data_IF_645512194629
#
_entry.id   IF_645512194629
#
_cell.length_a   1.000
_cell.length_b   1.000
_cell.length_c   1.000
_cell.angle_alpha   90.00
_cell.angle_beta   90.00
_cell.angle_gamma   90.00
#
_symmetry.space_group_name_H-M   'P 1'
#
loop_
_entity.id
_entity.type
_entity.pdbx_description
1 polymer ?
#
# COMPACT_ATOMS: atom_id res chain seq x y z
N UNK A 1 17.50 9.24 8.91
CA UNK A 1 17.99 8.99 7.22
C UNK A 1 16.89 8.10 6.41
N UNK A 2 16.28 7.71 5.55
CA UNK A 2 15.68 7.12 4.61
C UNK A 2 16.84 6.36 4.14
N UNK A 3 16.61 4.86 3.72
CA UNK A 3 17.49 4.08 3.14
C UNK A 3 17.01 3.96 1.55
N UNK A 4 17.51 3.34 0.57
CA UNK A 4 17.22 3.16 -0.52
C UNK A 4 15.93 2.47 -0.80
N UNK A 5 14.73 3.26 -0.25
CA UNK A 5 13.30 2.57 -0.36
C UNK A 5 12.94 2.44 -1.37
N UNK A 6 13.35 2.66 -2.93
CA UNK A 6 13.17 3.04 -3.60
C UNK A 6 13.64 1.62 -4.97
N UNK A 7 14.74 1.49 -4.35
CA UNK A 7 15.27 0.03 -5.19
C UNK A 7 15.75 0.84 -6.58
N UNK A 8 16.16 1.75 -6.35
CA UNK A 8 17.31 2.37 -7.57
C UNK A 8 18.75 2.89 -7.52
N UNK A 9 19.19 2.27 -6.44
CA UNK A 9 20.23 1.77 -6.18
C UNK A 9 21.07 2.98 -5.44
N UNK A 10 20.44 4.51 -5.11
CA UNK A 10 20.85 5.11 -4.57
C UNK A 10 20.12 6.19 -3.14
N UNK A 11 20.88 5.66 -1.97
CA UNK A 11 19.98 6.47 -1.01
C UNK A 11 20.12 7.65 -0.43
N UNK A 12 18.74 8.79 -1.11
CA UNK A 12 19.75 10.29 -1.19
C UNK A 12 18.08 10.67 -0.79
N UNK A 13 17.88 12.35 -0.70
CA UNK A 13 16.73 13.05 -0.49
C UNK A 13 16.05 12.67 -1.11
N UNK A 14 15.31 12.02 -2.57
CA UNK A 14 14.43 11.71 -2.94
C UNK A 14 13.96 10.43 -2.22
N UNK A 15 14.71 9.73 -1.65
CA UNK A 15 13.67 8.48 -0.78
C UNK A 15 13.23 9.28 0.67
N UNK A 16 14.29 10.44 1.02
CA UNK A 16 13.34 10.49 2.21
C UNK A 16 11.96 11.59 2.03
N UNK A 17 11.98 12.18 0.57
CA UNK A 17 10.35 12.67 0.30
C UNK A 17 9.50 11.79 0.05
N UNK A 18 9.84 10.82 -0.67
CA UNK A 18 8.66 9.58 -1.12
C UNK A 18 8.79 8.91 0.18
N UNK A 19 9.49 8.32 1.56
CA UNK A 19 9.24 7.70 2.74
C UNK A 19 7.93 8.77 3.47
N UNK A 20 8.15 9.95 3.50
CA UNK A 20 7.64 10.97 4.26
C UNK A 20 6.05 11.18 3.15
N UNK A 21 5.78 10.77 1.84
CA UNK A 21 4.92 11.36 1.12
C UNK A 21 4.05 10.00 1.42
N UNK A 22 4.31 8.56 1.45
CA UNK A 22 3.94 7.34 1.66
C UNK A 22 3.50 7.41 2.99
N UNK A 23 4.41 7.66 4.38
CA UNK A 23 3.63 7.98 5.50
C UNK A 23 3.05 8.35 5.69
N UNK A 24 2.15 9.77 4.96
CA UNK A 24 1.48 10.69 5.14
C UNK A 24 0.14 9.98 4.69
N UNK A 25 0.42 9.42 3.63
CA UNK A 25 -0.62 8.65 2.94
C UNK A 25 -1.54 7.01 3.54
N UNK A 26 -0.26 6.71 4.57
CA UNK A 26 -0.84 6.15 5.33
C UNK A 26 -1.61 6.27 6.31
N UNK A 27 -1.62 7.59 6.69
CA UNK A 27 -2.21 8.43 7.98
C UNK A 27 -3.54 8.27 7.75
N UNK A 28 -3.52 9.00 6.29
CA UNK A 28 -4.51 9.38 5.40
C UNK A 28 -6.24 8.15 5.94
N UNK A 29 -5.60 7.22 5.95
CA UNK A 29 -6.20 5.45 6.32
C UNK A 29 -7.29 5.87 7.61
N UNK A 30 -6.56 6.54 8.53
CA UNK A 30 -6.92 6.56 9.89
C UNK A 30 -7.23 5.76 10.82
N UNK A 31 -6.82 4.68 10.42
CA UNK A 31 -6.65 3.12 11.28
C UNK A 31 -5.32 3.15 12.25
N UNK A 32 -4.34 4.51 12.66
CA UNK A 32 -3.61 4.01 13.57
C UNK A 32 -4.16 4.41 15.03
N UNK A 33 -3.68 3.99 15.97
CA UNK A 33 -4.21 3.65 17.51
C UNK A 33 -2.78 4.43 18.23
N UNK A 34 -2.92 5.52 18.85
CA UNK A 34 -2.37 6.43 19.64
C UNK A 34 -2.67 5.48 21.28
N UNK A 35 -3.08 4.88 21.80
CA UNK A 35 -3.51 4.03 22.67
C UNK A 35 -3.24 2.70 22.68
N UNK A 36 -2.53 2.36 23.47
CA UNK A 36 -2.57 0.74 23.97
C UNK A 36 -3.54 -0.35 23.55
N UNK A 37 -3.14 -1.32 22.61
CA UNK A 37 -2.22 -1.76 22.37
C UNK A 37 -1.92 -1.12 20.62
N UNK A 38 -0.65 -0.91 20.52
CA UNK A 38 -0.25 -0.69 18.84
C UNK A 38 -0.65 -2.15 17.79
N UNK A 39 -1.86 -2.18 18.34
CA UNK A 39 -1.98 -3.93 17.22
C UNK A 39 -2.48 -3.76 16.34
N UNK A 40 -2.53 -2.48 15.31
CA UNK A 40 -3.07 -2.10 14.29
C UNK A 40 -1.87 -1.94 12.89
N UNK A 41 -2.13 -3.28 12.16
CA UNK A 41 -0.98 -3.02 10.91
C UNK A 41 -1.57 -3.14 9.54
N UNK A 42 -1.05 -2.67 8.62
CA UNK A 42 -1.52 -2.75 6.93
C UNK A 42 -0.27 -3.83 6.35
N UNK A 43 -1.42 -4.48 5.55
CA UNK A 43 -0.99 -5.55 4.69
C UNK A 43 -0.99 -5.26 3.45
N UNK A 44 0.07 -4.67 2.45
CA UNK A 44 -0.59 -4.85 1.40
C UNK A 44 0.14 -6.44 0.02
N UNK A 45 -0.95 -6.51 -0.61
CA UNK A 45 -0.61 -7.59 -1.61
C UNK A 45 -0.46 -6.91 -2.78
N UNK A 46 0.63 -7.47 -3.37
CA UNK A 46 0.83 -7.24 -4.83
C UNK A 46 0.78 -8.50 -5.50
N UNK A 47 0.05 -8.61 -7.23
CA UNK A 47 -0.23 -9.71 -8.03
C UNK A 47 0.03 -9.53 -8.92
N UNK A 48 0.64 -9.90 -10.24
CA UNK A 48 0.64 -9.67 -11.44
C UNK A 48 0.51 -10.92 -12.24
N UNK A 49 -0.10 -11.03 -12.86
CA UNK A 49 -1.02 -11.58 -13.98
C UNK A 49 -0.43 -12.22 -14.99
N UNK A 50 -0.17 -11.07 -15.98
CA UNK A 50 0.28 -11.09 -17.23
C UNK A 50 1.88 -11.16 -17.15
N UNK A 51 2.82 -11.11 -16.40
CA UNK A 51 4.04 -11.30 -16.72
C UNK A 51 5.08 -9.71 -17.00
N UNK A 52 4.53 -8.77 -17.21
CA UNK A 52 4.65 -7.28 -17.65
C UNK A 52 5.30 -6.28 -16.92
N UNK A 53 6.08 -6.88 -15.63
CA UNK A 53 6.77 -6.07 -14.21
C UNK A 53 5.38 -5.06 -13.40
N UNK A 54 4.44 -5.15 -13.78
CA UNK A 54 3.58 -4.13 -13.47
C UNK A 54 2.71 -4.79 -12.78
N UNK A 55 1.72 -4.99 -11.40
CA UNK A 55 1.32 -5.85 -10.85
C UNK A 55 -0.38 -5.43 -11.29
N UNK A 56 -1.25 -6.32 -11.14
CA UNK A 56 -2.56 -5.95 -12.61
C UNK A 56 -3.26 -5.77 -11.00
N UNK A 57 -3.18 -6.16 -9.42
CA UNK A 57 -3.83 -5.69 -8.76
C UNK A 57 -2.86 -5.87 -6.94
N UNK A 58 -3.46 -4.62 -6.41
CA UNK A 58 -2.95 -3.92 -5.01
C UNK A 58 -4.12 -4.63 -3.98
N UNK A 59 -4.17 -5.34 -2.92
CA UNK A 59 -4.92 -5.53 -2.17
C UNK A 59 -4.55 -4.75 -0.89
N UNK A 60 -5.60 -4.06 0.44
CA UNK A 60 -5.14 -3.99 1.61
C UNK A 60 -5.83 -4.15 2.60
N UNK A 61 -5.21 -4.87 3.22
CA UNK A 61 -5.67 -5.06 4.29
C UNK A 61 -4.95 -4.85 5.80
N UNK A 62 -6.16 -4.19 6.42
CA UNK A 62 -5.81 -3.54 8.06
C UNK A 62 -6.63 -4.78 8.67
N UNK A 63 -5.64 -5.21 9.82
CA UNK A 63 -5.57 -6.12 10.26
C UNK A 63 -5.53 -5.05 12.16
N UNK A 64 -6.09 -5.60 12.93
CA UNK A 64 -5.96 -5.44 14.40
C UNK A 64 -6.21 -6.97 15.42
N UNK A 65 -4.75 -6.56 16.19
CA UNK A 65 -4.44 -7.50 17.34
C UNK A 65 -2.72 -7.83 16.89
N UNK A 66 -1.96 -8.94 18.01
CA UNK A 66 -0.92 -8.77 18.79
C UNK A 66 -0.17 -10.00 17.78
N UNK A 67 -0.34 -9.59 16.05
CA UNK A 67 0.58 -10.11 15.18
C UNK A 67 0.21 -11.68 14.46
N UNK A 68 -0.33 -12.06 15.47
CA UNK A 68 -1.08 -13.55 14.67
C UNK A 68 -1.80 -13.44 13.93
N UNK A 69 -1.38 -13.81 12.66
CA UNK A 69 -2.47 -13.35 11.47
C UNK A 69 -3.66 -14.78 11.96
N UNK A 70 -4.84 -14.28 12.03
CA UNK A 70 -5.99 -15.41 11.72
C UNK A 70 -7.07 -14.36 11.18
N UNK A 71 -7.63 -14.98 10.21
CA UNK A 71 -8.87 -14.06 9.54
C UNK A 71 -9.96 -13.40 10.74
N UNK A 72 -9.65 -13.87 11.64
CA UNK A 72 -10.30 -13.36 13.05
C UNK A 72 -10.06 -11.60 13.64
N UNK A 73 -8.81 -11.21 13.08
CA UNK A 73 -8.20 -9.91 13.10
C UNK A 73 -8.21 -8.96 11.81
N UNK A 74 -9.10 -9.36 11.12
CA UNK A 74 -9.24 -8.36 9.61
C UNK A 74 -10.11 -7.15 10.05
N UNK A 75 -9.94 -5.75 10.07
CA UNK A 75 -10.56 -4.79 10.17
C UNK A 75 -11.46 -4.03 9.28
N UNK A 76 -10.47 -4.49 7.76
CA UNK A 76 -10.86 -3.22 6.67
C UNK A 76 -10.07 -3.67 5.73
N UNK A 77 -10.98 -3.92 4.57
CA UNK A 77 -10.04 -4.27 3.44
C UNK A 77 -10.53 -3.69 2.33
N UNK A 78 -9.11 -3.78 1.17
CA UNK A 78 -9.69 -2.46 -0.10
C UNK A 78 -8.70 -2.98 -1.60
N UNK A 79 -9.49 -2.96 -2.36
CA UNK A 79 -8.39 -3.39 -3.58
C UNK A 79 -8.62 -2.94 -4.58
N UNK A 80 -7.32 -2.45 -5.44
CA UNK A 80 -7.35 -1.74 -6.89
C UNK A 80 -6.90 -2.68 -7.77
N UNK A 81 -7.82 -3.44 -8.97
CA UNK A 81 -7.88 -4.17 -9.75
C UNK A 81 -7.73 -3.09 -11.61
N UNK A 82 -6.27 -3.33 -11.80
CA UNK A 82 -5.71 -2.66 -13.26
C UNK A 82 -5.99 -3.75 -14.22
N UNK A 83 -5.73 -3.15 -15.51
CA UNK A 83 -5.30 -3.70 -16.59
C UNK A 83 -3.92 -4.60 -17.08
N UNK A 84 -2.81 -3.78 -16.26
CA UNK A 84 -1.55 -4.18 -15.83
C UNK A 84 -0.99 -3.10 -17.02
N UNK A 85 -1.35 -2.66 -17.74
CA UNK A 85 -0.97 -1.65 -19.14
C UNK A 85 -0.06 -0.36 -18.40
N UNK A 86 -0.23 -0.10 -17.30
CA UNK A 86 0.67 0.77 -16.53
C UNK A 86 -0.11 2.56 -16.92
N UNK A 87 -1.68 2.31 -17.18
CA UNK A 87 -2.29 3.53 -17.82
C UNK A 87 -2.75 4.08 -16.43
N UNK A 88 -2.76 3.36 -15.15
CA UNK A 88 -3.12 3.78 -13.85
C UNK A 88 -5.09 3.17 -14.34
N UNK A 89 -5.53 3.19 -15.24
CA UNK A 89 -6.69 3.02 -14.99
C UNK A 89 -7.44 1.89 -14.35
N UNK A 90 -8.66 1.52 -13.96
CA UNK A 90 -8.85 0.13 -13.21
C UNK A 90 -10.19 0.76 -11.78
N UNK A 91 -10.17 -0.48 -11.49
CA UNK A 91 -11.61 -0.77 -10.35
C UNK A 91 -10.72 -0.52 -8.96
N UNK A 92 -12.05 0.45 -8.20
CA UNK A 92 -11.89 0.54 -7.22
C UNK A 92 -12.41 -0.62 -6.15
N UNK A 93 -12.34 -0.99 -5.10
CA UNK A 93 -13.39 -2.12 -4.56
C UNK A 93 -12.99 -1.24 -2.91
N UNK A 94 -13.66 -0.26 -2.45
CA UNK A 94 -13.57 0.47 -1.25
C UNK A 94 -14.33 0.52 -0.42
N UNK A 95 -14.42 0.50 0.73
CA UNK A 95 -15.53 0.73 1.80
C UNK A 95 -15.24 1.93 2.63
N UNK A 96 -15.50 2.44 4.01
CA UNK A 96 -15.27 3.88 4.79
C UNK A 96 -13.64 2.76 5.20
N UNK A 97 -12.56 3.58 4.48
CA UNK A 97 -11.03 3.22 4.17
C UNK A 97 -10.19 3.70 5.09
N UNK A 98 -11.15 5.44 5.29
CA UNK A 98 -10.47 6.47 5.94
C UNK A 98 -11.23 6.64 7.46
N UNK A 99 -11.68 5.50 7.94
CA UNK A 99 -12.69 5.55 9.05
C UNK A 99 -13.28 6.75 9.56
N UNK A 100 -14.17 7.04 8.43
CA UNK A 100 -14.66 8.36 8.58
C UNK A 100 -16.15 8.19 8.86
N UNK A 101 -16.64 6.84 8.74
CA UNK A 101 -18.19 6.78 8.80
C UNK A 101 -18.64 6.59 7.51
N UNK A 102 -18.28 7.17 6.82
CA UNK A 102 -18.73 7.67 5.16
C UNK A 102 -18.40 6.72 3.88
N UNK A 103 -18.85 5.60 3.70
CA UNK A 103 -18.92 5.40 2.19
C UNK A 103 -18.76 6.16 0.80
N UNK A 104 -17.46 6.91 0.56
CA UNK A 104 -17.61 7.32 -0.35
C UNK A 104 -16.97 7.49 -1.66
N UNK A 105 -16.30 8.69 -2.43
CA UNK A 105 -15.79 8.63 -3.87
C UNK A 105 -14.02 9.77 -2.91
N UNK A 106 -14.12 9.62 -2.03
CA UNK A 106 -12.93 9.96 -1.30
C UNK A 106 -12.31 8.57 -1.08
N UNK A 107 -13.02 7.67 -0.18
CA UNK A 107 -12.47 6.61 0.06
C UNK A 107 -11.68 5.62 -1.41
N UNK A 108 -12.74 5.84 -2.37
CA UNK A 108 -12.26 5.52 -4.20
C UNK A 108 -10.83 5.99 -4.36
N UNK A 109 -10.63 7.25 -4.17
CA UNK A 109 -9.20 7.75 -4.70
C UNK A 109 -8.50 7.90 -3.26
N UNK A 110 -8.50 7.48 -2.02
CA UNK A 110 -7.86 7.28 -1.55
C UNK A 110 -7.06 5.69 -1.69
N UNK A 111 -7.71 5.12 -1.59
CA UNK A 111 -7.36 3.38 -2.04
C UNK A 111 -6.18 3.39 -3.68
N UNK A 112 -7.25 3.92 -4.89
CA UNK A 112 -6.57 4.17 -5.86
C UNK A 112 -5.23 5.19 -6.01
N UNK A 113 -4.81 6.41 -5.53
CA UNK A 113 -3.87 6.98 -5.18
C UNK A 113 -3.12 6.36 -4.50
N UNK A 114 -2.95 5.41 -3.17
CA UNK A 114 -1.95 4.30 -2.19
C UNK A 114 -1.68 3.60 -3.17
N UNK A 115 -2.62 2.73 -4.09
CA UNK A 115 -1.97 1.86 -4.91
C UNK A 115 -1.10 1.98 -5.97
N UNK A 116 -1.71 3.50 -6.36
CA UNK A 116 -0.33 4.30 -7.44
C UNK A 116 1.15 4.52 -7.08
N UNK A 117 0.80 5.03 -5.69
CA UNK A 117 2.13 5.52 -4.87
C UNK A 117 3.40 4.30 -4.50
N UNK A 118 2.49 3.24 -3.87
CA UNK A 118 2.93 1.58 -3.85
C UNK A 118 3.68 1.35 -4.73
N UNK A 119 3.39 1.31 -6.39
CA UNK A 119 4.09 1.03 -7.18
C UNK A 119 5.38 1.47 -7.42
N UNK A 120 5.42 2.79 -7.04
CA UNK A 120 6.84 3.73 -7.51
C UNK A 120 8.21 2.94 -6.70
N UNK A 121 7.66 2.38 -5.45
CA UNK A 121 8.98 1.89 -4.64
C UNK A 121 9.33 0.65 -5.12
N UNK A 122 8.14 0.41 -6.02
CA UNK A 122 9.01 -1.32 -6.40
C UNK A 122 8.67 -3.16 -5.97
N UNK A 123 8.56 -2.68 -4.40
CA UNK A 123 8.56 -3.83 -3.57
C UNK A 123 8.00 -4.91 -4.09
N UNK A 124 6.94 -4.85 -4.92
CA UNK A 124 6.85 -6.07 -5.48
C UNK A 124 7.74 -6.51 -6.42
N UNK A 125 8.29 -6.25 -6.56
CA UNK A 125 9.49 -6.20 -7.90
C UNK A 125 10.74 -7.34 -7.22
N UNK A 126 10.56 -9.07 -6.45
CA UNK A 126 12.04 -9.55 -6.47
C UNK A 126 13.17 -9.69 -7.00
N UNK A 127 12.85 -9.08 -8.26
CA UNK A 127 14.15 -9.13 -8.92
C UNK A 127 14.90 -7.80 -9.11
N UNK A 128 14.29 -6.80 -9.00
CA UNK A 128 14.96 -5.44 -8.16
C UNK A 128 15.72 -5.40 -7.19
N UNK A 129 15.36 -6.37 -6.77
CA UNK A 129 15.92 -6.57 -4.87
C UNK A 129 17.00 -6.92 -4.49
N UNK A 130 18.02 -7.27 -5.86
CA UNK A 130 19.26 -8.14 -5.75
C UNK A 130 20.07 -7.20 -5.99
N UNK A 131 21.28 -7.50 -4.62
CA UNK A 131 22.13 -6.05 -4.86
C UNK A 131 23.04 -6.92 -5.99
N UNK A 132 23.51 -5.90 -6.42
CA UNK A 132 24.65 -6.51 -7.62
C UNK A 132 25.75 -6.88 -7.13
N UNK A 133 26.05 -8.04 -7.46
CA UNK A 133 27.63 -9.09 -6.89
C UNK A 133 28.57 -8.57 -7.32
#
# INVERSE_FOLDING_TARGET
>A
MADDINNNGLANKLDEVKALAFAQQVIEFNWFSLDAPFDKYLKVFAEEFDANGIPDTVRLHVHQGEGESRDETIASTAAFYTCGDGSGSGTTVSWDVNNNGNINVADTELVRRFCRNFRVFGWHDARRSQPSI
#
